data_IF_890483880441
#
_entry.id   IF_890483880441
#
_cell.length_a   1.000
_cell.length_b   1.000
_cell.length_c   1.000
_cell.angle_alpha   90.00
_cell.angle_beta   90.00
_cell.angle_gamma   90.00
#
_symmetry.space_group_name_H-M   'P 1'
#
loop_
_entity.id
_entity.type
_entity.pdbx_description
1 polymer ?
#
# COMPACT_ATOMS: atom_id res chain seq x y z
N UNK A 1 -27.26 13.99 -13.22
CA UNK A 1 -27.13 14.01 -11.32
C UNK A 1 -26.61 12.61 -10.80
N UNK A 2 -26.93 11.35 -11.28
CA UNK A 2 -26.84 10.12 -10.63
C UNK A 2 -25.41 9.64 -10.66
N UNK A 3 -24.43 10.31 -12.04
CA UNK A 3 -23.07 9.63 -12.03
C UNK A 3 -21.93 10.88 -11.42
N UNK A 4 -22.74 11.91 -10.68
CA UNK A 4 -21.43 12.90 -10.28
C UNK A 4 -21.26 11.93 -8.72
N UNK A 5 -22.23 11.11 -7.69
CA UNK A 5 -21.80 10.52 -7.19
C UNK A 5 -20.67 9.74 -7.25
N UNK A 6 -20.56 9.01 -8.18
CA UNK A 6 -19.44 7.69 -8.66
C UNK A 6 -18.02 8.44 -9.34
N UNK A 7 -18.32 9.91 -9.85
CA UNK A 7 -17.10 10.34 -10.38
C UNK A 7 -16.26 10.69 -9.30
N UNK A 8 -17.26 11.25 -8.35
CA UNK A 8 -16.25 12.11 -6.64
C UNK A 8 -16.43 11.25 -5.81
N UNK A 9 -16.66 9.89 -5.84
CA UNK A 9 -16.01 8.41 -4.92
C UNK A 9 -14.90 7.64 -6.06
N UNK A 10 -14.67 7.87 -7.01
CA UNK A 10 -13.51 7.75 -8.11
C UNK A 10 -12.70 8.42 -7.66
N UNK A 11 -12.74 9.71 -7.64
CA UNK A 11 -11.87 11.22 -7.07
C UNK A 11 -11.32 11.09 -6.09
N UNK A 12 -11.82 10.95 -5.00
CA UNK A 12 -11.62 10.55 -3.55
C UNK A 12 -10.61 9.02 -3.35
N UNK A 13 -11.14 8.46 -3.90
CA UNK A 13 -10.33 6.86 -4.09
C UNK A 13 -9.26 7.04 -4.45
N UNK A 14 -8.62 7.85 -5.56
CA UNK A 14 -7.99 7.78 -6.43
C UNK A 14 -6.49 8.91 -5.71
N UNK A 15 -6.86 9.58 -4.96
CA UNK A 15 -6.70 10.74 -3.83
C UNK A 15 -5.98 9.90 -2.52
N UNK A 16 -6.64 9.27 -2.01
CA UNK A 16 -6.33 8.42 -0.62
C UNK A 16 -5.77 7.68 -1.06
N UNK A 17 -5.98 6.55 -1.99
CA UNK A 17 -4.81 5.64 -2.71
C UNK A 17 -3.25 6.17 -2.68
N UNK A 18 -2.91 7.32 -3.66
CA UNK A 18 -1.97 8.13 -3.70
C UNK A 18 -1.31 8.73 -2.67
N UNK A 19 -2.66 9.23 -1.47
CA UNK A 19 -2.08 9.70 -0.33
C UNK A 19 -1.19 8.43 0.94
N UNK A 20 -1.79 7.67 0.81
CA UNK A 20 -1.42 6.45 1.36
C UNK A 20 -0.24 5.99 1.21
N UNK A 21 -0.03 5.57 0.00
CA UNK A 21 0.97 5.06 -0.89
C UNK A 21 2.31 6.11 -0.50
N UNK A 22 1.78 7.62 -0.58
CA UNK A 22 3.41 8.57 -0.10
C UNK A 22 3.50 8.72 0.96
N UNK A 23 2.55 8.21 1.91
CA UNK A 23 2.72 8.21 3.85
C UNK A 23 3.47 6.82 4.25
N UNK A 24 3.41 6.08 3.25
CA UNK A 24 3.72 4.17 4.27
C UNK A 24 5.09 3.92 3.64
N UNK A 25 5.17 2.98 4.28
CA UNK A 25 6.54 2.04 3.94
C UNK A 25 6.62 0.89 4.86
N UNK A 26 7.46 -0.16 4.39
CA UNK A 26 7.05 -1.68 4.47
C UNK A 26 8.44 -2.06 4.95
N UNK A 27 8.32 -2.65 5.72
CA UNK A 27 9.96 -3.30 7.00
C UNK A 27 9.89 -4.84 6.25
N UNK A 28 10.70 -5.83 5.66
CA UNK A 28 10.81 -6.97 5.64
C UNK A 28 10.89 -7.79 7.27
N UNK A 29 10.05 -8.55 7.26
CA UNK A 29 10.39 -9.36 8.64
C UNK A 29 11.50 -10.31 8.26
N UNK A 30 12.34 -10.75 7.64
CA UNK A 30 13.37 -11.53 7.04
C UNK A 30 14.61 -10.82 7.10
N UNK A 31 14.47 -9.63 6.06
CA UNK A 31 16.02 -8.77 6.04
C UNK A 31 16.26 -7.81 6.77
N UNK A 32 14.93 -6.96 7.48
CA UNK A 32 14.66 -5.85 8.08
C UNK A 32 15.30 -4.59 6.52
N UNK A 33 14.88 -4.96 5.37
CA UNK A 33 15.43 -4.27 4.74
C UNK A 33 13.76 -3.31 4.18
N UNK A 34 14.08 -2.07 4.56
CA UNK A 34 12.49 -0.89 4.61
C UNK A 34 12.58 -0.42 2.99
N UNK A 35 11.42 -0.34 2.37
CA UNK A 35 11.27 -0.32 1.20
C UNK A 35 9.42 -0.15 0.66
N UNK A 36 9.53 0.79 -0.47
CA UNK A 36 8.11 1.29 -1.04
C UNK A 36 7.96 0.64 -1.80
N UNK A 37 6.62 0.70 -2.10
CA UNK A 37 5.80 0.10 -3.25
C UNK A 37 4.80 1.27 -3.83
N UNK A 38 4.72 0.81 -5.24
CA UNK A 38 3.53 1.89 -6.29
C UNK A 38 2.14 1.88 -5.89
N UNK A 39 1.40 3.11 -5.33
CA UNK A 39 0.33 3.38 -5.06
C UNK A 39 -0.67 2.09 -5.64
N UNK A 40 -0.78 1.76 -6.86
CA UNK A 40 -1.15 0.43 -7.45
C UNK A 40 -1.18 -0.89 -6.78
N UNK A 41 0.23 -1.39 -6.43
CA UNK A 41 0.58 -2.41 -5.83
C UNK A 41 0.18 -2.24 -3.95
N UNK A 42 -0.10 -1.06 -3.86
CA UNK A 42 -0.25 -0.86 -2.27
C UNK A 42 -1.98 -0.60 -2.07
N UNK A 43 -2.57 -0.53 -2.67
CA UNK A 43 -4.08 -0.69 -2.96
C UNK A 43 -4.52 -1.82 -3.15
N UNK A 44 -4.05 -3.07 -3.99
CA UNK A 44 -4.39 -4.14 -4.74
C UNK A 44 -3.85 -5.26 -3.69
N UNK A 45 -2.82 -4.73 -2.83
CA UNK A 45 -1.95 -5.67 -2.03
C UNK A 45 -3.13 -6.00 -0.83
N UNK A 46 -3.20 -7.68 -0.07
CA UNK A 46 -3.65 -8.06 1.16
C UNK A 46 -3.33 -7.37 2.49
N UNK A 47 -4.31 -6.53 2.73
CA UNK A 47 -3.65 -6.04 3.82
C UNK A 47 -4.27 -6.03 5.44
N UNK A 48 -4.02 -6.51 6.59
CA UNK A 48 -4.18 -6.07 8.33
C UNK A 48 -3.59 -4.97 8.72
N UNK A 49 -4.24 -5.10 9.95
CA UNK A 49 -4.61 -3.45 10.68
C UNK A 49 -2.87 -2.75 10.30
N UNK A 50 -1.88 -3.67 10.62
CA UNK A 50 -0.28 -3.31 10.85
C UNK A 50 0.53 -3.87 9.60
N UNK A 51 -0.21 -4.79 9.02
CA UNK A 51 0.43 -5.75 7.77
C UNK A 51 0.09 -5.47 6.63
N UNK A 52 0.91 -5.97 5.18
CA UNK A 52 0.81 -5.70 4.18
C UNK A 52 1.55 -7.07 3.86
N UNK A 53 0.74 -7.86 3.02
CA UNK A 53 0.96 -9.75 1.85
C UNK A 53 2.11 -8.71 1.16
N UNK A 54 3.55 -8.79 0.64
CA UNK A 54 4.30 -8.15 -0.47
C UNK A 54 5.67 -9.35 -0.55
N UNK A 55 6.37 -8.72 -1.57
CA UNK A 55 7.30 -9.31 -1.80
C UNK A 55 8.60 -8.41 -1.89
N UNK A 56 9.44 -8.83 -0.74
CA UNK A 56 10.69 -7.90 -0.68
C UNK A 56 11.59 -7.94 -1.81
N UNK A 57 12.02 -6.72 -2.35
CA UNK A 57 12.79 -6.47 -3.38
C UNK A 57 13.91 -6.74 -3.11
N UNK A 58 14.72 -6.74 -1.77
CA UNK A 58 16.06 -7.38 -0.89
C UNK A 58 15.83 -8.63 -0.94
N UNK A 59 15.28 -9.62 -0.49
CA UNK A 59 15.57 -10.83 -0.32
C UNK A 59 14.56 -11.30 -0.84
N UNK A 60 13.99 -11.05 -1.88
CA UNK A 60 12.58 -11.91 -2.45
C UNK A 60 11.64 -12.65 -1.36
N UNK A 61 11.90 -13.03 -0.07
CA UNK A 61 11.01 -13.08 0.46
C UNK A 61 9.25 -12.66 0.70
N UNK A 62 8.12 -13.59 0.22
CA UNK A 62 6.79 -13.19 0.31
C UNK A 62 5.87 -13.26 1.85
N UNK A 63 5.46 -12.39 2.51
CA UNK A 63 5.08 -12.71 3.78
C UNK A 63 4.27 -11.47 4.17
N UNK A 64 4.22 -11.49 5.23
CA UNK A 64 3.45 -10.16 6.24
C UNK A 64 4.62 -9.02 6.48
N UNK A 65 4.67 -8.40 5.84
CA UNK A 65 5.48 -6.97 6.03
C UNK A 65 4.90 -5.96 6.88
N UNK A 66 5.32 -5.49 7.79
CA UNK A 66 5.21 -4.31 8.84
C UNK A 66 5.12 -2.77 7.93
N UNK A 67 3.72 -2.63 8.12
CA UNK A 67 4.01 -1.16 7.51
C UNK A 67 3.93 -0.26 8.74
N UNK A 68 5.14 0.74 8.09
CA UNK A 68 5.51 2.16 9.28
C UNK A 68 4.57 3.59 8.14
N UNK A 69 4.46 4.17 9.36
CA UNK A 69 4.87 5.77 8.05
C UNK A 69 6.56 6.15 7.68
N UNK A 70 6.36 6.72 6.60
CA UNK A 70 7.49 7.29 6.08
C UNK A 70 8.42 8.31 6.44
#
# INVERSE_FOLDING_TARGET
MEYIYILLAIMVLILGVRWHAKVSAYICYNCNHRFTISPYRDFISPHKIKTKYLTCPSCGTKGWMKVIRK
#
